data_IF_329303875926
#
_entry.id   IF_329303875926
#
_cell.length_a   1.000
_cell.length_b   1.000
_cell.length_c   1.000
_cell.angle_alpha   90.00
_cell.angle_beta   90.00
_cell.angle_gamma   90.00
#
_symmetry.space_group_name_H-M   'P 1'
#
loop_
_entity.id
_entity.type
_entity.pdbx_description
1 polymer ?
#
# COMPACT_ATOMS: atom_id res chain seq x y z
N UNK A 1 10.79 -19.39 1.94
CA UNK A 1 10.96 -17.99 1.76
C UNK A 1 10.37 -17.41 2.20
N UNK A 2 10.80 -16.14 3.40
CA UNK A 2 10.01 -15.41 3.91
C UNK A 2 9.55 -14.06 3.17
N UNK A 3 8.67 -13.60 3.83
CA UNK A 3 8.06 -12.66 3.01
C UNK A 3 7.32 -11.60 4.27
N UNK A 4 7.84 -10.22 4.34
CA UNK A 4 7.45 -9.74 5.57
C UNK A 4 6.06 -9.31 5.05
N UNK A 5 5.41 -8.98 4.29
CA UNK A 5 3.88 -8.61 3.91
C UNK A 5 3.28 -9.86 3.89
N UNK A 6 3.69 -10.99 3.87
CA UNK A 6 3.25 -12.35 3.61
C UNK A 6 3.22 -12.74 5.40
N UNK A 7 3.93 -12.55 6.09
CA UNK A 7 4.49 -12.94 7.48
C UNK A 7 3.46 -12.40 8.31
N UNK A 8 3.24 -11.02 8.44
CA UNK A 8 2.32 -10.17 8.78
C UNK A 8 2.55 -8.90 8.42
N UNK A 9 2.60 -7.64 9.36
CA UNK A 9 2.53 -6.29 9.40
C UNK A 9 3.43 -5.67 10.32
N UNK A 10 3.71 -4.67 9.73
CA UNK A 10 4.76 -3.67 10.82
C UNK A 10 4.15 -2.48 11.23
N UNK A 11 2.54 -2.17 10.84
CA UNK A 11 1.90 -1.03 11.24
C UNK A 11 0.05 -1.17 11.53
N UNK A 12 -0.59 -0.40 11.73
CA UNK A 12 -2.06 -0.85 11.98
C UNK A 12 -3.12 -0.61 10.35
N UNK A 13 -3.66 -1.96 10.59
CA UNK A 13 -4.25 -1.89 9.25
C UNK A 13 -5.51 -1.03 9.74
N UNK A 14 -5.77 0.12 8.89
CA UNK A 14 -7.01 0.55 9.04
C UNK A 14 -8.15 0.57 8.14
N UNK A 15 -7.64 -0.02 6.44
CA UNK A 15 -8.82 -0.44 6.10
C UNK A 15 -8.28 -1.48 5.40
N UNK A 16 -9.62 -2.65 5.31
CA UNK A 16 -9.13 -3.74 4.03
C UNK A 16 -10.42 -4.58 3.24
N UNK A 17 -10.33 -5.12 2.44
CA UNK A 17 -11.58 -5.61 1.41
C UNK A 17 -10.52 -7.00 0.86
N UNK A 18 -11.36 -7.65 0.32
CA UNK A 18 -11.21 -8.79 -0.42
C UNK A 18 -9.74 -8.94 -0.44
N UNK A 19 -9.22 -8.63 -1.38
CA UNK A 19 -7.62 -8.83 -1.67
C UNK A 19 -6.41 -7.72 -1.30
N UNK A 20 -7.06 -6.30 -0.57
CA UNK A 20 -6.04 -5.42 -0.37
C UNK A 20 -6.32 -5.12 0.79
N UNK A 21 -5.32 -4.44 1.29
CA UNK A 21 -5.29 -3.78 2.94
C UNK A 21 -4.54 -2.37 3.14
N UNK A 22 -4.83 -1.72 3.65
CA UNK A 22 -3.94 -0.22 3.80
C UNK A 22 -3.52 -0.37 5.38
N UNK A 23 -2.28 -0.63 5.66
CA UNK A 23 -1.93 0.02 6.53
C UNK A 23 -1.02 1.50 7.05
N UNK A 24 -1.24 1.62 7.94
CA UNK A 24 -0.74 3.25 8.79
C UNK A 24 0.47 2.46 9.07
N UNK A 25 1.68 3.34 8.64
CA UNK A 25 2.91 2.89 9.49
C UNK A 25 3.37 4.02 10.39
N UNK A 26 3.74 3.78 11.27
CA UNK A 26 4.09 4.77 12.46
C UNK A 26 6.13 5.25 12.25
N UNK A 27 6.45 6.15 11.24
CA UNK A 27 7.17 6.77 11.03
C UNK A 27 7.95 7.84 11.40
N UNK A 28 8.93 8.41 12.12
CA UNK A 28 9.22 9.56 12.21
C UNK A 28 9.27 10.90 11.93
N UNK A 29 9.41 10.45 10.67
CA UNK A 29 10.06 11.54 9.64
C UNK A 29 8.39 11.86 8.54
N UNK A 30 7.51 11.39 7.92
CA UNK A 30 6.36 10.59 7.49
C UNK A 30 5.20 10.47 8.29
N UNK A 31 4.46 11.69 8.98
CA UNK A 31 3.29 11.84 8.84
C UNK A 31 2.50 11.30 8.21
N UNK A 32 1.54 10.46 8.48
CA UNK A 32 0.64 9.39 7.39
C UNK A 32 1.16 8.62 6.19
N UNK A 33 2.32 8.31 6.78
CA UNK A 33 3.21 7.08 5.87
C UNK A 33 2.04 5.71 5.94
N UNK A 34 1.84 5.74 4.74
CA UNK A 34 0.54 4.52 4.07
C UNK A 34 1.21 3.55 3.51
N UNK A 35 0.76 2.06 3.42
CA UNK A 35 1.11 1.00 2.26
C UNK A 35 -0.15 0.46 1.76
N UNK A 36 -0.41 0.77 1.05
CA UNK A 36 -1.35 -0.38 -0.04
C UNK A 36 -0.84 -2.01 -0.11
N UNK A 37 -1.83 -2.85 0.24
CA UNK A 37 -0.91 -3.98 -0.32
C UNK A 37 -1.82 -4.94 -0.71
N UNK A 38 -1.53 -5.22 -1.26
CA UNK A 38 -1.77 -6.98 -1.90
C UNK A 38 -2.05 -8.16 -0.72
N UNK A 39 -3.26 -8.64 -0.66
CA UNK A 39 -2.94 -9.65 0.44
C UNK A 39 -2.26 -10.91 -0.10
N UNK A 40 -2.59 -11.33 -1.00
CA UNK A 40 -2.09 -12.76 -1.50
C UNK A 40 -0.84 -12.54 -2.56
N UNK A 41 0.40 -12.68 -2.32
CA UNK A 41 1.67 -12.99 -2.74
C UNK A 41 1.66 -13.06 -4.55
N UNK A 42 1.49 -11.77 -4.89
CA UNK A 42 2.38 -11.64 -5.91
C UNK A 42 3.39 -10.57 -6.27
N UNK A 43 4.07 -10.75 -7.15
CA UNK A 43 5.51 -9.97 -7.14
C UNK A 43 5.27 -8.70 -8.08
N UNK A 44 4.56 -8.82 -9.23
CA UNK A 44 4.48 -7.82 -10.11
C UNK A 44 2.94 -7.19 -10.38
N UNK A 45 2.99 -5.98 -10.57
CA UNK A 45 1.58 -5.56 -10.78
C UNK A 45 1.14 -6.29 -12.39
N UNK A 46 1.58 -6.97 -13.30
CA UNK A 46 1.22 -7.08 -14.37
C UNK A 46 1.19 -8.62 -14.48
N UNK A 47 1.39 -9.16 -13.15
CA UNK A 47 1.04 -10.47 -12.71
C UNK A 47 -0.22 -10.73 -12.32
N UNK A 48 -1.08 -9.11 -11.59
CA UNK A 48 -2.65 -9.32 -11.57
C UNK A 48 -3.50 -9.31 -12.61
N UNK A 49 -4.45 -9.82 -12.73
CA UNK A 49 -5.87 -9.25 -13.61
C UNK A 49 -5.94 -7.93 -13.58
N UNK A 50 -6.71 -7.62 -14.85
CA UNK A 50 -7.18 -6.27 -14.92
C UNK A 50 -7.53 -5.49 -13.78
N UNK A 51 -8.96 -6.14 -13.34
CA UNK A 51 -9.54 -5.56 -12.15
C UNK A 51 -9.06 -5.47 -11.07
N UNK A 52 -8.61 -6.59 -10.80
CA UNK A 52 -7.29 -6.02 -9.18
C UNK A 52 -6.23 -4.73 -9.92
N UNK A 53 -5.60 -4.95 -10.70
CA UNK A 53 -5.17 -3.93 -10.91
C UNK A 53 -5.38 -2.31 -11.20
N UNK A 54 -6.68 -2.45 -11.62
CA UNK A 54 -7.64 -0.64 -11.00
C UNK A 54 -7.62 -0.61 -9.99
N UNK A 55 -8.55 -1.86 -8.74
CA UNK A 55 -8.92 -1.87 -7.77
C UNK A 55 -7.34 -1.40 -6.77
N UNK A 56 -6.50 -1.74 -7.22
CA UNK A 56 -5.22 -1.30 -6.60
C UNK A 56 -5.01 0.18 -6.51
N UNK A 57 -5.64 0.87 -7.83
CA UNK A 57 -4.51 2.16 -8.32
C UNK A 57 -5.87 3.02 -7.07
N UNK A 58 -7.31 2.75 -7.53
CA UNK A 58 -8.32 2.92 -7.22
C UNK A 58 -8.07 3.76 -5.04
N UNK A 59 -7.73 2.14 -4.54
CA UNK A 59 -7.69 2.11 -3.32
C UNK A 59 -6.21 3.55 -3.13
N UNK A 60 -5.08 3.55 -3.96
CA UNK A 60 -4.17 4.24 -3.89
C UNK A 60 -4.33 5.60 -3.95
N UNK A 61 -5.49 5.93 -5.31
CA UNK A 61 -5.78 7.58 -5.10
C UNK A 61 -6.83 7.56 -3.95
N UNK A 62 -7.38 6.57 -3.62
CA UNK A 62 -8.46 7.18 -2.09
C UNK A 62 -7.71 7.42 -0.83
N UNK A 63 -6.69 6.77 -0.95
CA UNK A 63 -5.76 7.17 0.44
C UNK A 63 -4.95 8.44 0.37
N UNK A 64 -4.34 8.62 -1.61
CA UNK A 64 -3.67 10.02 -1.35
C UNK A 64 -4.73 11.07 -0.94
N UNK A 65 -6.22 10.86 -1.62
CA UNK A 65 -7.14 12.41 -1.21
C UNK A 65 -7.82 12.18 0.23
N UNK A 66 -7.53 11.21 1.06
CA UNK A 66 -7.76 10.99 2.55
C UNK A 66 -6.88 11.64 3.13
N UNK A 67 -5.22 11.49 2.77
CA UNK A 67 -4.31 12.10 3.40
C UNK A 67 -4.11 13.52 3.00
N UNK A 68 -4.80 14.00 1.51
CA UNK A 68 -4.52 15.10 1.40
C UNK A 68 -5.59 16.43 2.49
N UNK A 69 -6.78 15.72 2.85
CA UNK A 69 -7.33 16.51 3.47
C UNK A 69 -7.24 16.53 4.97
N UNK A 70 -6.39 15.61 5.91
CA UNK A 70 -6.19 15.45 6.67
C UNK A 70 -4.92 16.03 7.20
N UNK A 71 -3.61 16.00 6.36
CA UNK A 71 -2.17 16.56 6.67
C UNK A 71 -2.44 17.71 5.86
N UNK A 72 -3.06 18.26 4.50
CA UNK A 72 -2.71 19.32 3.74
C UNK A 72 -1.02 19.11 3.46
N UNK A 73 -0.28 18.50 2.92
CA UNK A 73 0.89 18.51 2.90
C UNK A 73 0.88 19.12 1.57
N UNK A 74 2.31 19.85 1.15
CA UNK A 74 2.57 20.10 0.18
C UNK A 74 2.94 19.35 -1.12
N UNK A 75 3.43 18.19 -0.56
CA UNK A 75 3.48 16.79 -1.93
C UNK A 75 2.98 15.65 -1.19
N UNK A 76 2.50 14.71 -2.44
CA UNK A 76 2.41 13.22 -2.18
C UNK A 76 3.33 12.15 -2.81
N UNK A 77 4.15 11.43 -2.32
CA UNK A 77 4.64 10.27 -3.37
C UNK A 77 4.15 9.33 -3.20
N UNK A 78 4.36 8.98 -4.33
CA UNK A 78 3.48 7.20 -4.75
C UNK A 78 4.31 6.47 -5.43
N UNK A 79 4.92 5.75 -4.97
CA UNK A 79 6.40 4.66 -5.32
C UNK A 79 5.88 3.24 -4.87
N UNK A 80 5.85 2.40 -6.03
CA UNK A 80 5.53 0.63 -5.64
C UNK A 80 7.44 0.69 -5.84
N UNK A 81 7.90 -0.21 -4.94
CA UNK A 81 9.25 -0.42 -4.78
C UNK A 81 9.31 -2.02 -4.51
N UNK A 82 10.13 -2.99 -4.89
CA UNK A 82 10.02 -4.44 -4.58
C UNK A 82 11.09 -5.34 -4.51
N UNK A 83 12.33 -4.70 -4.87
CA UNK A 83 13.41 -4.85 -4.89
C UNK A 83 14.15 -5.76 -3.42
N UNK A 84 13.75 -4.93 -1.91
CA UNK A 84 13.26 -5.78 -0.56
C UNK A 84 12.64 -6.50 -0.26
N UNK A 85 11.15 -6.13 -0.86
CA UNK A 85 10.13 -7.18 -0.49
C UNK A 85 9.30 -7.25 -1.77
N UNK A 86 9.81 -8.47 -2.56
CA UNK A 86 8.97 -8.77 -4.04
C UNK A 86 7.65 -8.92 -4.14
N UNK A 87 6.93 -8.33 -3.52
CA UNK A 87 5.31 -8.64 -3.11
C UNK A 87 4.32 -6.91 -3.20
N UNK A 88 3.78 -7.02 -4.23
CA UNK A 88 2.85 -6.42 -4.28
C UNK A 88 2.36 -5.19 -3.43
N UNK A 89 3.37 -3.64 -2.97
CA UNK A 89 2.42 -3.19 -2.30
C UNK A 89 3.22 -1.59 -2.99
N UNK A 90 1.95 -0.52 -2.63
CA UNK A 90 2.27 1.22 -2.88
C UNK A 90 2.58 1.77 -1.20
N UNK A 91 3.65 2.80 -1.41
CA UNK A 91 3.64 3.53 -0.50
C UNK A 91 3.08 4.77 -0.60
#
# INVERSE_FOLDING_TARGET
>A
MSCAICNGHDGEIIWNENSLRVVLLDHPDYKGYCRVELIAHQKEMTDLDEALQFNIMRCVFKVETVLRKIFNPEKINLASLGNKTPHVHWH
#
